data_IF_190817426525
#
_entry.id   IF_190817426525
#
_cell.length_a   1.000
_cell.length_b   1.000
_cell.length_c   1.000
_cell.angle_alpha   90.00
_cell.angle_beta   90.00
_cell.angle_gamma   90.00
#
_symmetry.space_group_name_H-M   'P 1'
#
loop_
_entity.id
_entity.type
_entity.pdbx_description
1 polymer ?
#
# COMPACT_ATOMS: atom_id res chain seq x y z
N UNK A 1 14.77 13.55 -44.24
CA UNK A 1 15.22 12.33 -42.85
C UNK A 1 14.33 12.95 -41.84
N UNK A 2 13.36 11.60 -41.53
CA UNK A 2 12.52 11.98 -40.37
C UNK A 2 12.83 11.40 -38.90
N UNK A 3 13.03 12.42 -38.28
CA UNK A 3 13.46 11.87 -36.97
C UNK A 3 12.59 11.59 -35.96
N UNK A 4 12.04 10.33 -35.83
CA UNK A 4 11.17 10.42 -35.05
C UNK A 4 11.23 10.63 -33.34
N UNK A 5 10.56 10.58 -32.75
CA UNK A 5 11.11 11.01 -31.60
C UNK A 5 11.34 9.58 -30.53
N UNK A 6 12.35 10.03 -30.10
CA UNK A 6 12.69 8.02 -29.62
C UNK A 6 12.02 7.83 -28.43
N UNK A 7 10.50 6.81 -28.07
CA UNK A 7 10.21 6.85 -27.64
C UNK A 7 10.65 6.17 -26.32
N UNK A 8 10.60 6.58 -24.96
CA UNK A 8 11.27 6.17 -23.81
C UNK A 8 10.75 4.61 -23.52
N UNK A 9 11.78 3.82 -23.74
CA UNK A 9 11.51 1.59 -24.22
C UNK A 9 10.18 1.54 -22.86
N UNK A 10 9.39 0.87 -23.18
CA UNK A 10 8.47 0.50 -21.84
C UNK A 10 9.18 -0.91 -21.39
N UNK A 11 10.13 -1.51 -21.34
CA UNK A 11 11.49 -2.28 -21.43
C UNK A 11 11.78 -1.43 -19.84
N UNK A 12 11.64 -0.50 -19.68
CA UNK A 12 12.72 0.02 -18.42
C UNK A 12 11.69 0.16 -16.85
N UNK A 13 10.20 0.27 -17.16
CA UNK A 13 9.33 1.00 -16.13
C UNK A 13 9.15 -0.32 -15.91
N UNK A 14 9.05 -1.86 -16.61
CA UNK A 14 8.33 -3.04 -15.75
C UNK A 14 9.80 -3.71 -15.03
N UNK A 15 11.00 -3.45 -15.32
CA UNK A 15 11.85 -3.78 -14.55
C UNK A 15 12.23 -3.07 -13.46
N UNK A 16 11.74 -1.65 -13.18
CA UNK A 16 11.90 -0.95 -12.23
C UNK A 16 10.67 -1.61 -10.82
N UNK A 17 9.35 -1.22 -11.61
CA UNK A 17 7.91 -1.37 -10.87
C UNK A 17 7.41 -2.91 -10.43
N UNK A 18 8.03 -3.90 -10.93
CA UNK A 18 7.49 -5.41 -10.72
C UNK A 18 8.28 -5.59 -9.60
N UNK A 19 9.48 -5.86 -9.39
CA UNK A 19 10.25 -5.90 -8.69
C UNK A 19 10.22 -5.22 -7.01
N UNK A 20 9.54 -4.07 -7.20
CA UNK A 20 9.37 -3.30 -6.37
C UNK A 20 7.79 -3.96 -5.62
N UNK A 21 6.47 -3.79 -6.79
CA UNK A 21 5.28 -4.05 -6.39
C UNK A 21 5.46 -5.99 -5.67
N UNK A 22 6.56 -6.75 -6.00
CA UNK A 22 6.23 -8.00 -5.27
C UNK A 22 7.21 -7.98 -4.53
N UNK A 23 8.15 -7.08 -3.88
CA UNK A 23 8.81 -6.70 -2.77
C UNK A 23 8.03 -6.21 -1.83
N UNK A 24 6.84 -4.86 -2.32
CA UNK A 24 5.79 -5.24 -1.27
C UNK A 24 4.83 -5.78 -0.82
N UNK A 25 4.64 -6.96 -1.73
CA UNK A 25 3.20 -8.03 -1.57
C UNK A 25 4.30 -9.09 -0.61
N UNK A 26 5.66 -9.19 -0.66
CA UNK A 26 5.89 -10.36 -0.02
C UNK A 26 6.33 -9.32 1.62
N UNK A 27 6.71 -8.19 1.78
CA UNK A 27 6.56 -7.65 2.90
C UNK A 27 5.79 -7.33 3.72
N UNK A 28 4.56 -6.99 3.08
CA UNK A 28 3.07 -7.15 3.58
C UNK A 28 2.31 -8.30 4.09
N UNK A 29 2.94 -9.56 3.17
CA UNK A 29 2.84 -11.16 3.83
C UNK A 29 3.35 -11.12 4.18
N UNK A 30 4.63 -11.07 5.05
CA UNK A 30 5.18 -10.94 6.37
C UNK A 30 4.54 -10.16 7.30
N UNK A 31 4.15 -9.24 7.54
CA UNK A 31 3.75 -8.31 8.30
C UNK A 31 2.23 -9.34 8.53
N UNK A 32 1.41 -9.74 7.77
CA UNK A 32 0.06 -10.32 7.89
C UNK A 32 0.06 -11.38 8.79
N UNK A 33 1.27 -12.21 8.33
CA UNK A 33 1.94 -13.79 9.24
C UNK A 33 1.95 -13.07 10.84
N UNK A 34 3.22 -12.15 10.94
CA UNK A 34 3.45 -12.02 12.20
C UNK A 34 2.37 -11.39 12.99
N UNK A 35 1.54 -11.03 12.52
CA UNK A 35 -0.33 -10.59 13.23
C UNK A 35 -0.75 -11.32 13.55
N UNK A 36 -1.03 -12.44 12.66
CA UNK A 36 -1.55 -13.34 12.78
C UNK A 36 -1.06 -14.84 13.77
N UNK A 37 -0.03 -14.78 13.72
CA UNK A 37 0.96 -15.44 14.78
C UNK A 37 1.12 -14.78 15.83
N UNK A 38 1.09 -13.62 16.17
CA UNK A 38 0.09 -12.97 17.42
C UNK A 38 -0.55 -12.93 18.16
N UNK A 39 -1.71 -13.74 17.58
CA UNK A 39 -2.84 -13.89 18.20
C UNK A 39 -3.88 -12.73 17.21
N UNK A 40 -3.63 -12.36 16.13
CA UNK A 40 -4.57 -11.62 15.22
C UNK A 40 -5.02 -10.12 15.87
N UNK A 41 -4.14 -9.54 16.65
CA UNK A 41 -4.20 -7.89 16.65
C UNK A 41 -3.14 -7.54 16.67
N UNK A 42 -3.62 -5.85 15.94
CA UNK A 42 -2.29 -5.52 15.50
C UNK A 42 -1.45 -4.84 16.57
N UNK A 43 -0.51 -5.24 17.20
CA UNK A 43 0.31 -4.88 18.45
C UNK A 43 1.29 -3.96 17.50
N UNK A 44 2.33 -3.43 19.12
CA UNK A 44 3.46 -2.18 18.68
C UNK A 44 4.12 -2.99 17.58
N UNK A 45 4.29 -4.40 17.53
CA UNK A 45 5.83 -4.94 16.50
C UNK A 45 4.87 -4.74 15.02
N UNK A 46 3.69 -4.98 14.86
CA UNK A 46 2.98 -4.77 14.16
C UNK A 46 3.47 -3.43 13.35
N UNK A 47 2.73 -2.38 14.30
CA UNK A 47 3.19 -1.21 13.89
C UNK A 47 4.51 -1.28 13.48
N UNK A 48 5.32 -1.17 14.11
CA UNK A 48 7.05 -1.11 13.94
C UNK A 48 7.51 -2.03 12.40
N UNK A 49 7.14 -2.97 12.18
CA UNK A 49 7.22 -3.87 11.02
C UNK A 49 6.39 -3.10 9.97
N UNK A 50 5.85 -2.34 10.23
CA UNK A 50 4.89 -1.37 9.22
C UNK A 50 5.55 -0.45 8.48
N UNK A 51 6.20 0.42 9.80
CA UNK A 51 6.67 1.68 9.64
C UNK A 51 7.79 1.23 9.05
N UNK A 52 8.73 0.43 9.26
CA UNK A 52 9.58 -0.33 8.83
C UNK A 52 9.83 -0.25 7.07
N UNK A 53 8.39 -1.13 6.61
CA UNK A 53 7.56 -1.12 5.35
C UNK A 53 7.79 0.36 4.65
N UNK A 54 7.32 1.30 5.54
CA UNK A 54 7.23 2.84 4.76
C UNK A 54 8.01 3.11 4.70
N UNK A 55 9.54 3.14 5.47
CA UNK A 55 10.31 3.57 5.36
C UNK A 55 11.22 3.60 4.19
N UNK A 56 11.28 1.90 4.37
CA UNK A 56 11.73 0.69 3.00
C UNK A 56 11.04 1.53 1.46
N UNK A 57 10.08 1.84 1.72
CA UNK A 57 9.20 2.69 0.56
C UNK A 57 9.67 4.14 0.39
N UNK A 58 10.07 4.55 1.44
CA UNK A 58 10.25 6.29 1.30
C UNK A 58 12.13 6.04 0.88
N UNK A 59 12.75 5.00 1.18
CA UNK A 59 14.10 5.37 0.85
C UNK A 59 14.41 4.84 -1.06
N UNK A 60 13.37 3.55 -0.87
CA UNK A 60 13.26 3.07 -2.50
C UNK A 60 13.26 4.14 -3.64
N UNK A 61 11.63 4.89 -3.16
CA UNK A 61 11.30 5.95 -3.74
C UNK A 61 12.06 7.04 -4.22
N UNK A 62 12.87 7.46 -3.08
CA UNK A 62 14.29 8.42 -2.70
C UNK A 62 15.55 7.88 -4.42
N UNK A 63 15.67 6.48 -3.67
CA UNK A 63 16.66 6.17 -4.25
C UNK A 63 16.09 5.97 -6.01
N UNK A 64 15.06 5.89 -7.00
CA UNK A 64 14.63 5.57 -7.87
C UNK A 64 14.00 6.99 -8.24
N UNK A 65 13.91 8.13 -7.40
CA UNK A 65 13.39 9.38 -7.98
C UNK A 65 13.36 9.96 -9.25
N UNK A 66 15.19 9.74 -9.73
CA UNK A 66 15.19 10.31 -11.07
C UNK A 66 14.88 9.52 -12.22
N UNK A 67 14.36 8.20 -12.09
CA UNK A 67 13.98 7.37 -12.98
C UNK A 67 12.81 7.47 -12.81
N UNK A 68 11.84 7.42 -12.08
CA UNK A 68 10.60 7.33 -11.85
C UNK A 68 9.92 9.05 -12.01
N UNK A 69 10.93 10.06 -12.49
CA UNK A 69 10.37 11.02 -13.13
C UNK A 69 10.12 11.31 -14.38
N UNK A 70 11.27 10.23 -15.55
CA UNK A 70 11.14 10.06 -16.37
C UNK A 70 10.18 9.23 -17.41
N UNK A 71 9.36 8.96 -16.21
CA UNK A 71 7.95 7.77 -16.80
C UNK A 71 6.95 8.67 -16.46
N UNK A 72 6.09 8.96 -17.46
CA UNK A 72 4.51 9.67 -16.95
C UNK A 72 3.73 8.87 -16.02
N UNK A 73 3.64 9.66 -15.06
CA UNK A 73 2.88 8.96 -13.49
C UNK A 73 4.13 8.02 -12.66
N UNK A 74 5.25 7.70 -13.02
CA UNK A 74 5.82 7.25 -12.60
C UNK A 74 5.95 6.89 -10.83
N UNK A 75 6.08 8.46 -10.39
CA UNK A 75 5.64 8.40 -8.86
C UNK A 75 4.46 8.06 -8.35
N UNK A 76 3.74 8.32 -9.02
CA UNK A 76 1.68 7.94 -8.49
C UNK A 76 1.91 6.56 -8.64
N UNK A 77 2.09 6.11 -9.70
CA UNK A 77 1.97 4.24 -9.97
C UNK A 77 2.79 4.03 -8.76
N UNK A 78 4.02 4.16 -8.63
CA UNK A 78 4.36 3.42 -7.33
C UNK A 78 4.01 3.73 -5.76
N UNK A 79 3.52 4.67 -5.61
CA UNK A 79 2.36 5.48 -4.49
C UNK A 79 1.22 4.38 -4.60
N UNK A 80 0.65 4.42 -5.45
CA UNK A 80 -0.72 3.24 -5.73
C UNK A 80 -0.34 2.19 -5.83
N UNK A 81 0.67 1.61 -5.77
CA UNK A 81 1.28 0.37 -5.60
C UNK A 81 1.60 0.01 -4.59
N UNK A 82 2.02 1.07 -3.31
CA UNK A 82 2.13 0.95 -2.09
C UNK A 82 0.54 1.07 -0.94
N UNK A 83 0.08 1.98 -1.92
CA UNK A 83 -1.39 2.32 -1.06
C UNK A 83 -2.41 0.81 -1.51
N UNK A 84 -2.34 0.51 -2.38
CA UNK A 84 -2.95 -0.50 -2.42
C UNK A 84 -2.50 -1.94 -1.88
N UNK A 85 -1.35 -2.07 -1.94
CA UNK A 85 -0.43 -3.00 -1.23
C UNK A 85 -0.61 -3.23 0.07
N UNK A 86 -0.51 -2.23 1.10
CA UNK A 86 -1.36 -2.14 2.15
C UNK A 86 -2.78 -1.96 2.79
N UNK A 87 -3.07 -0.82 2.23
CA UNK A 87 -4.13 -1.14 2.47
C UNK A 87 -5.26 -2.54 2.50
N UNK A 88 -4.98 -2.86 1.10
CA UNK A 88 -5.55 -4.26 1.03
C UNK A 88 -5.58 -5.73 1.83
N UNK A 89 -3.61 -5.35 2.16
CA UNK A 89 -3.51 -6.62 3.29
C UNK A 89 -4.12 -6.45 4.28
N UNK A 90 -4.31 -5.52 4.96
CA UNK A 90 -4.97 -4.52 6.31
C UNK A 90 -6.54 -5.25 5.92
N UNK A 91 -6.83 -4.87 5.21
CA UNK A 91 -8.41 -4.70 5.16
C UNK A 91 -9.00 -6.40 4.79
N UNK A 92 -8.34 -7.30 4.39
CA UNK A 92 -7.76 -8.62 3.94
C UNK A 92 -8.01 -9.27 5.19
N UNK A 93 -7.23 -8.95 5.91
CA UNK A 93 -6.93 -9.45 7.37
C UNK A 93 -8.07 -9.70 7.76
N UNK A 94 -8.35 -7.78 8.31
CA UNK A 94 -9.72 -7.70 9.31
C UNK A 94 -11.26 -8.74 8.77
N UNK A 95 -11.33 -8.62 7.63
CA UNK A 95 -12.34 -9.73 6.58
C UNK A 95 -12.17 -11.31 7.16
N UNK A 96 -10.64 -11.43 7.03
CA UNK A 96 -10.72 -13.00 7.47
C UNK A 96 -11.27 -13.13 8.94
N UNK A 97 -10.44 -12.25 9.72
CA UNK A 97 -10.77 -12.27 11.00
C UNK A 97 -12.35 -12.38 11.70
N UNK A 98 -13.55 -11.19 11.08
CA UNK A 98 -14.67 -11.15 11.09
C UNK A 98 -15.03 -12.60 10.44
N UNK A 99 -15.05 -13.20 9.55
CA UNK A 99 -15.40 -14.66 9.35
C UNK A 99 -14.82 -15.61 10.31
N UNK A 100 -14.06 -15.22 10.34
CA UNK A 100 -13.58 -16.24 12.01
C UNK A 100 -14.32 -15.89 12.79
N UNK A 101 -14.45 -15.23 13.33
CA UNK A 101 -15.40 -14.82 14.87
C UNK A 101 -16.97 -15.04 14.40
N UNK A 102 -17.33 -14.56 13.23
CA UNK A 102 -18.58 -15.13 12.38
C UNK A 102 -19.28 -16.43 12.36
N UNK A 103 -18.04 -17.27 12.56
CA UNK A 103 -17.86 -18.90 12.79
C UNK A 103 -18.75 -19.37 13.83
N UNK A 104 -18.28 -18.80 14.80
CA UNK A 104 -18.76 -19.20 16.23
C UNK A 104 -19.88 -18.55 16.37
N UNK A 105 -20.39 -19.11 17.54
CA UNK A 105 -21.94 -19.37 17.99
C UNK A 105 -22.37 -17.70 18.52
N UNK A 106 -22.02 -16.55 17.76
CA UNK A 106 -22.02 -15.13 18.62
C UNK A 106 -22.89 -14.72 18.40
N UNK A 107 -23.40 -13.69 19.13
CA UNK A 107 -24.59 -12.66 18.75
C UNK A 107 -24.01 -11.42 17.57
N UNK A 108 -24.84 -10.72 16.92
CA UNK A 108 -24.45 -9.68 15.71
C UNK A 108 -23.59 -8.48 16.50
N UNK A 109 -24.07 -8.44 18.02
CA UNK A 109 -23.53 -7.40 19.09
C UNK A 109 -22.18 -7.83 19.18
N UNK A 110 -21.83 -9.04 19.65
CA UNK A 110 -20.74 -9.36 19.73
C UNK A 110 -19.70 -9.14 18.57
N UNK A 111 -19.70 -9.69 17.52
CA UNK A 111 -19.19 -9.47 16.67
C UNK A 111 -18.79 -8.11 15.42
N UNK A 112 -20.08 -7.23 16.29
CA UNK A 112 -19.77 -5.46 15.77
C UNK A 112 -18.85 -4.88 17.06
N UNK A 113 -18.96 -5.40 18.30
CA UNK A 113 -18.67 -5.13 19.47
C UNK A 113 -16.47 -5.56 18.89
N UNK A 114 -16.74 -6.82 18.83
CA UNK A 114 -15.27 -6.99 18.27
C UNK A 114 -14.50 -6.21 17.09
N UNK A 115 -15.02 -6.23 16.11
CA UNK A 115 -15.27 -5.18 14.83
C UNK A 115 -15.28 -4.13 15.27
N UNK A 116 -15.63 -3.17 15.85
CA UNK A 116 -15.20 -2.13 16.16
C UNK A 116 -14.26 -1.93 17.45
N UNK A 117 -14.34 -2.15 18.61
CA UNK A 117 -13.63 -2.46 19.59
C UNK A 117 -11.88 -2.87 19.73
N UNK A 118 -12.13 -3.92 18.61
CA UNK A 118 -10.38 -4.30 17.55
C UNK A 118 -10.12 -3.20 17.23
N UNK A 119 -8.06 -3.46 17.80
CA UNK A 119 -6.97 -2.81 17.03
C UNK A 119 -6.88 -2.43 15.63
N UNK A 120 -7.84 -3.09 14.67
CA UNK A 120 -7.84 -3.09 13.35
C UNK A 120 -8.63 -2.19 12.88
N UNK A 121 -9.85 -1.62 13.95
CA UNK A 121 -10.95 -1.03 12.87
C UNK A 121 -10.39 0.44 12.87
N UNK A 122 -9.33 0.94 13.66
CA UNK A 122 -8.45 2.17 14.41
C UNK A 122 -7.38 2.26 12.92
N UNK A 123 -6.69 0.78 12.76
CA UNK A 123 -5.94 0.67 11.99
C UNK A 123 -6.01 0.77 10.43
N UNK A 124 -7.17 0.29 10.28
CA UNK A 124 -7.83 -0.05 8.48
C UNK A 124 -7.82 1.60 8.35
N UNK A 125 -8.79 2.15 9.11
CA UNK A 125 -9.12 3.52 9.15
C UNK A 125 -7.25 4.70 8.61
N UNK A 126 -6.32 4.17 9.70
CA UNK A 126 -5.62 4.88 9.32
C UNK A 126 -4.62 4.78 8.59
N UNK A 127 -4.78 3.65 8.07
CA UNK A 127 -3.76 2.82 6.91
C UNK A 127 -4.61 3.89 5.72
N UNK A 128 -5.47 3.44 5.18
CA UNK A 128 -6.28 4.09 4.18
C UNK A 128 -6.62 5.51 4.11
N UNK A 129 -6.48 6.45 5.59
CA UNK A 129 -6.42 7.80 5.28
C UNK A 129 -5.03 8.48 5.28
N UNK A 130 -3.61 7.76 5.80
CA UNK A 130 -2.21 8.42 5.55
C UNK A 130 -1.87 7.69 4.45
N UNK A 131 -1.96 7.09 3.69
CA UNK A 131 -2.02 6.07 2.58
C UNK A 131 -2.63 6.79 1.55
N UNK A 132 -3.65 7.21 1.60
CA UNK A 132 -4.73 7.95 0.79
C UNK A 132 -4.40 9.03 0.54
N UNK A 133 -4.19 9.92 1.73
CA UNK A 133 -3.45 11.66 1.67
C UNK A 133 -2.34 11.82 0.70
N UNK A 134 -1.46 10.69 1.34
CA UNK A 134 -0.31 10.75 0.37
C UNK A 134 -0.24 10.75 -1.29
N UNK A 135 -1.16 9.52 -1.42
CA UNK A 135 -1.79 9.68 -3.00
C UNK A 135 -2.40 10.68 -3.39
N UNK A 136 -3.25 11.39 -2.58
CA UNK A 136 -3.78 12.70 -3.00
C UNK A 136 -2.97 13.75 -3.46
N UNK A 137 -1.46 13.78 -2.68
CA UNK A 137 -0.95 14.62 -2.48
C UNK A 137 0.10 14.68 -3.94
N UNK A 138 0.48 13.14 -4.45
CA UNK A 138 0.62 12.86 -5.46
C UNK A 138 0.04 13.10 -6.87
N UNK A 139 -1.25 12.91 -6.80
CA UNK A 139 -2.09 13.05 -8.07
C UNK A 139 -2.23 14.24 -8.29
N UNK A 140 -2.42 15.30 -7.15
CA UNK A 140 -2.51 16.52 -7.06
C UNK A 140 -0.92 17.17 -7.78
N UNK A 141 0.05 16.93 -7.36
CA UNK A 141 1.02 17.14 -7.88
C UNK A 141 1.40 16.69 -9.08
N UNK A 142 1.17 15.45 -9.99
CA UNK A 142 0.84 15.29 -10.98
C UNK A 142 0.23 15.60 -12.07
N UNK A 143 -1.16 16.64 -11.89
CA UNK A 143 -2.25 17.49 -12.37
C UNK A 143 -1.64 19.02 -12.49
N UNK A 144 -1.05 19.32 -11.73
CA UNK A 144 -0.27 20.42 -11.75
C UNK A 144 0.84 20.38 -12.35
N UNK A 145 1.60 19.44 -12.32
CA UNK A 145 3.21 18.95 -12.91
C UNK A 145 3.43 18.87 -14.41
N UNK A 146 2.45 18.36 -15.00
CA UNK A 146 3.20 17.72 -15.96
C UNK A 146 1.62 17.88 -17.05
N UNK A 147 0.58 18.45 -16.74
CA UNK A 147 -1.18 18.08 -17.15
C UNK A 147 -1.43 16.41 -17.11
N UNK A 148 -2.58 16.38 -17.52
CA UNK A 148 -3.23 15.23 -17.49
C UNK A 148 -3.60 14.58 -18.40
N UNK A 149 -3.36 15.84 -19.73
CA UNK A 149 -3.27 15.51 -20.71
C UNK A 149 -2.24 16.38 -21.52
N UNK A 150 -1.82 15.78 -22.38
CA UNK A 150 -0.57 16.22 -23.01
C UNK A 150 0.49 15.87 -22.71
#
# INVERSE_FOLDING_TARGET
>A
MSTLPQMSSPANVRTLLLPYALGLIIAMTIVQVVIAATGGEVTILAGILTAVVALGIAVWLWRNRRVLKRVRFGVVIAHVIAFVTVSTSYNLHAIVRLMAEGAVDKSASDIAQAALGGSWFGVTIVMSALWGFGLLIHLVGAVLGRGWED
#
